data_IF_891521909568
#
_entry.id   IF_891521909568
#
_cell.length_a   1.000
_cell.length_b   1.000
_cell.length_c   1.000
_cell.angle_alpha   90.00
_cell.angle_beta   90.00
_cell.angle_gamma   90.00
#
_symmetry.space_group_name_H-M   'P 1'
#
loop_
_entity.id
_entity.type
_entity.pdbx_description
1 polymer ?
#
# COMPACT_ATOMS: atom_id res chain seq x y z
N UNK A 1 13.00 -19.43 -1.86
CA UNK A 1 12.52 -20.19 -1.52
C UNK A 1 11.22 -19.40 -1.35
N UNK A 2 10.07 -20.63 -1.59
CA UNK A 2 9.06 -19.69 -1.37
C UNK A 2 8.64 -20.04 0.27
N UNK A 3 8.13 -19.20 1.19
CA UNK A 3 8.51 -19.37 2.64
C UNK A 3 6.60 -20.18 3.42
N UNK A 4 6.77 -21.04 2.23
CA UNK A 4 5.21 -22.06 2.69
C UNK A 4 5.45 -22.34 4.08
N UNK A 5 4.61 -21.75 5.10
CA UNK A 5 4.54 -22.62 6.13
C UNK A 5 3.03 -23.53 6.34
N UNK A 6 3.33 -24.76 7.09
CA UNK A 6 2.36 -25.45 6.85
C UNK A 6 0.46 -25.32 7.36
N UNK A 7 -0.17 -25.33 6.42
CA UNK A 7 -1.54 -24.77 7.16
C UNK A 7 -2.19 -25.91 7.63
N UNK A 8 -2.49 -25.41 9.29
CA UNK A 8 -3.12 -26.42 9.77
C UNK A 8 -4.55 -26.60 10.04
N UNK A 9 -4.75 -26.15 8.90
CA UNK A 9 -6.90 -25.18 8.89
C UNK A 9 -7.07 -25.69 7.45
N UNK A 10 -8.07 -26.83 7.44
CA UNK A 10 -8.30 -26.79 6.22
C UNK A 10 -9.15 -25.87 5.20
N UNK A 11 -8.83 -26.29 4.13
CA UNK A 11 -9.63 -25.07 2.98
C UNK A 11 -10.65 -25.60 2.27
N UNK A 12 -11.70 -25.68 2.16
CA UNK A 12 -12.74 -26.09 1.35
C UNK A 12 -13.00 -25.22 -0.62
N UNK A 13 -13.31 -25.59 -1.00
CA UNK A 13 -14.08 -25.22 -2.34
C UNK A 13 -14.98 -25.92 -2.77
N UNK A 14 -15.64 -25.30 -3.98
CA UNK A 14 -16.41 -26.10 -4.75
C UNK A 14 -16.07 -25.62 -6.58
N UNK A 15 -16.11 -26.91 -7.42
CA UNK A 15 -16.29 -26.86 -8.36
C UNK A 15 -17.85 -26.75 -9.19
N UNK A 16 -17.86 -25.94 -10.08
CA UNK A 16 -19.14 -25.54 -10.37
C UNK A 16 -18.87 -26.69 -12.07
N UNK A 17 -18.12 -27.26 -12.57
CA UNK A 17 -18.01 -28.33 -13.52
C UNK A 17 -16.29 -28.44 -13.46
N UNK A 18 -16.77 -30.06 -14.48
CA UNK A 18 -15.16 -30.28 -14.96
C UNK A 18 -14.02 -29.39 -15.26
N UNK A 19 -13.01 -29.66 -14.55
CA UNK A 19 -11.59 -28.90 -14.89
C UNK A 19 -10.70 -27.98 -13.61
N UNK A 20 -11.41 -27.30 -13.96
CA UNK A 20 -10.82 -26.29 -12.38
C UNK A 20 -11.33 -26.44 -11.20
N UNK A 21 -10.40 -26.49 -10.46
CA UNK A 21 -10.64 -26.91 -8.59
C UNK A 21 -9.35 -26.29 -7.85
N UNK A 22 -9.89 -24.87 -7.86
CA UNK A 22 -8.49 -23.73 -6.79
C UNK A 22 -9.08 -24.80 -5.25
N UNK A 23 -8.12 -24.77 -4.21
CA UNK A 23 -8.13 -24.84 -3.28
C UNK A 23 -7.05 -23.68 -2.82
N UNK A 24 -7.93 -22.50 -2.65
CA UNK A 24 -7.40 -21.37 -1.68
C UNK A 24 -7.77 -20.32 -0.52
N UNK A 25 -7.19 -19.64 -0.33
CA UNK A 25 -8.07 -18.95 1.21
C UNK A 25 -9.16 -18.01 0.49
N UNK A 26 -9.41 -17.96 -0.70
CA UNK A 26 -10.15 -17.42 -1.49
C UNK A 26 -11.65 -18.31 -2.17
N UNK A 27 -11.24 -19.45 -2.42
CA UNK A 27 -12.30 -20.24 -2.40
C UNK A 27 -13.59 -20.92 -0.88
N UNK A 28 -12.40 -21.09 -0.22
CA UNK A 28 -12.83 -20.89 1.24
C UNK A 28 -14.01 -19.99 1.66
N UNK A 29 -13.92 -18.90 1.44
CA UNK A 29 -14.51 -17.65 1.87
C UNK A 29 -15.73 -18.07 0.23
N UNK A 30 -15.56 -18.41 -0.43
CA UNK A 30 -16.69 -18.55 -1.66
C UNK A 30 -17.89 -20.15 -0.98
N UNK A 31 -17.13 -20.73 -0.34
CA UNK A 31 -17.99 -21.85 0.49
C UNK A 31 -18.89 -21.52 1.58
N UNK A 32 -17.87 -20.30 2.14
CA UNK A 32 -18.22 -20.32 3.61
C UNK A 32 -19.77 -18.91 3.38
N UNK A 33 -19.23 -17.96 1.88
CA UNK A 33 -20.61 -17.36 1.72
C UNK A 33 -21.92 -18.13 0.80
N UNK A 34 -21.38 -19.23 0.32
CA UNK A 34 -21.93 -19.89 -0.30
C UNK A 34 -23.43 -20.36 1.06
N UNK A 35 -22.63 -21.15 2.13
CA UNK A 35 -23.53 -21.97 2.85
C UNK A 35 -23.88 -20.93 4.45
N UNK A 36 -23.36 -19.69 3.84
CA UNK A 36 -24.11 -19.08 5.14
C UNK A 36 -23.24 -19.06 6.86
N UNK A 37 -22.28 -20.28 6.48
CA UNK A 37 -21.81 -20.03 7.40
C UNK A 37 -20.24 -21.00 7.61
N UNK A 38 -19.36 -21.62 8.79
CA UNK A 38 -18.47 -22.22 8.14
C UNK A 38 -18.27 -23.43 7.61
N UNK A 39 -17.44 -23.16 6.89
CA UNK A 39 -16.90 -24.25 5.78
C UNK A 39 -16.83 -25.67 6.57
N UNK A 40 -16.25 -25.92 7.37
CA UNK A 40 -16.33 -27.45 8.10
C UNK A 40 -17.39 -27.55 8.45
N UNK A 41 -18.35 -26.90 9.29
CA UNK A 41 -19.73 -27.21 9.90
C UNK A 41 -20.67 -27.75 9.23
N UNK A 42 -20.10 -26.80 7.31
CA UNK A 42 -21.25 -27.33 6.73
C UNK A 42 -21.23 -28.45 6.10
N UNK A 43 -19.99 -28.82 5.33
CA UNK A 43 -19.51 -30.36 5.21
C UNK A 43 -19.79 -31.07 6.30
N UNK A 44 -19.70 -31.12 7.67
CA UNK A 44 -20.16 -32.00 8.48
C UNK A 44 -21.17 -32.55 8.40
N UNK A 45 -22.59 -31.40 8.47
CA UNK A 45 -23.85 -31.45 8.23
C UNK A 45 -24.98 -31.13 7.19
N UNK A 46 -23.71 -31.42 5.70
CA UNK A 46 -24.80 -31.19 4.88
C UNK A 46 -25.28 -32.85 4.29
N UNK A 47 -26.75 -32.53 3.66
CA UNK A 47 -27.05 -33.71 3.45
C UNK A 47 -26.68 -33.45 1.73
N UNK A 48 -26.84 -35.00 0.75
CA UNK A 48 -26.33 -34.59 -0.78
C UNK A 48 -27.26 -33.73 -1.36
N UNK A 49 -28.84 -33.93 -0.89
CA UNK A 49 -29.99 -32.48 -1.32
C UNK A 49 -29.42 -30.65 -0.89
N UNK A 50 -29.06 -30.74 -0.11
CA UNK A 50 -28.19 -29.34 0.59
C UNK A 50 -27.50 -28.95 -0.24
N UNK A 51 -26.32 -29.32 -0.53
CA UNK A 51 -24.78 -29.24 -1.19
C UNK A 51 -25.26 -28.78 -3.03
N UNK A 52 -26.57 -29.96 -3.58
CA UNK A 52 -26.73 -29.33 -4.70
C UNK A 52 -27.99 -28.04 -4.98
N UNK A 53 -28.41 -28.19 -3.80
CA UNK A 53 -29.27 -26.76 -4.03
C UNK A 53 -28.60 -25.45 -3.11
N UNK A 54 -27.34 -25.37 -3.10
CA UNK A 54 -26.54 -24.29 -2.26
C UNK A 54 -25.77 -23.82 -3.97
N UNK A 55 -25.00 -24.78 -4.12
CA UNK A 55 -24.03 -24.50 -5.42
C UNK A 55 -24.87 -24.17 -7.21
N UNK A 56 -25.51 -23.22 -6.95
CA UNK A 56 -26.50 -22.74 -8.34
C UNK A 56 -25.40 -21.51 -8.83
N UNK A 57 -25.37 -21.34 -10.23
CA UNK A 57 -24.89 -20.23 -11.07
C UNK A 57 -25.31 -18.87 -9.87
N UNK A 58 -26.21 -18.99 -9.59
CA UNK A 58 -27.35 -17.84 -8.71
C UNK A 58 -26.06 -17.35 -7.30
N UNK A 59 -26.12 -18.99 -6.65
CA UNK A 59 -25.46 -19.15 -5.55
C UNK A 59 -24.30 -18.43 -5.53
N UNK A 60 -23.33 -18.65 -6.64
CA UNK A 60 -21.86 -18.23 -6.60
C UNK A 60 -21.89 -17.25 -7.12
N UNK A 61 -22.69 -16.97 -8.17
CA UNK A 61 -22.29 -15.12 -8.12
C UNK A 61 -22.72 -13.94 -6.82
N UNK A 62 -24.11 -14.56 -6.10
CA UNK A 62 -23.88 -14.13 -4.81
C UNK A 62 -22.90 -14.08 -3.87
N UNK A 63 -22.42 -15.24 -3.99
CA UNK A 63 -20.93 -15.71 -3.06
C UNK A 63 -19.68 -14.79 -3.57
N UNK A 64 -19.55 -14.69 -4.88
CA UNK A 64 -18.82 -14.15 -4.79
C UNK A 64 -18.94 -12.15 -4.90
N UNK A 65 -19.85 -11.80 -4.55
CA UNK A 65 -20.29 -10.77 -4.58
C UNK A 65 -19.84 -10.37 -3.24
N UNK A 66 -20.33 -10.99 -1.89
CA UNK A 66 -20.11 -10.93 -0.81
C UNK A 66 -18.92 -11.39 -0.84
N UNK A 67 -17.73 -12.23 -0.87
CA UNK A 67 -15.98 -12.15 -1.40
C UNK A 67 -15.88 -10.77 -1.52
N UNK A 68 -16.20 -10.27 -2.87
CA UNK A 68 -15.22 -8.67 -3.24
C UNK A 68 -15.83 -8.06 -2.50
N UNK A 69 -16.72 -7.59 -1.51
CA UNK A 69 -17.78 -6.90 -0.59
C UNK A 69 -16.58 -6.92 0.50
N UNK A 70 -16.66 -8.34 1.58
CA UNK A 70 -15.55 -8.37 1.96
C UNK A 70 -14.25 -8.14 2.11
N UNK A 71 -13.60 -8.53 1.24
CA UNK A 71 -11.89 -8.64 1.02
C UNK A 71 -11.88 -6.93 0.71
N UNK A 72 -12.64 -6.08 0.62
CA UNK A 72 -12.09 -4.61 -0.31
C UNK A 72 -12.33 -3.98 1.27
N UNK A 73 -13.18 -4.87 2.70
CA UNK A 73 -12.94 -3.89 3.53
C UNK A 73 -11.54 -4.18 4.57
N UNK A 74 -10.73 -4.98 3.69
CA UNK A 74 -9.50 -5.22 4.53
C UNK A 74 -8.00 -3.95 3.90
N UNK A 75 -7.16 -3.89 4.71
CA UNK A 75 -6.24 -2.70 4.57
C UNK A 75 -5.96 -2.64 3.17
N UNK A 76 -5.79 -1.59 2.07
CA UNK A 76 -5.25 -1.83 1.15
C UNK A 76 -6.79 -1.88 0.06
N UNK A 77 -7.49 -2.04 0.46
CA UNK A 77 -9.17 -2.15 -0.33
C UNK A 77 -8.93 -2.98 -1.32
N UNK A 78 -8.82 -4.62 -0.83
CA UNK A 78 -8.50 -5.27 -1.89
C UNK A 78 -9.51 -5.89 -3.33
N UNK A 79 -8.84 -5.69 -4.20
CA UNK A 79 -10.00 -6.29 -5.34
C UNK A 79 -8.94 -7.40 -6.07
N UNK A 80 -10.10 -8.70 -6.63
CA UNK A 80 -9.83 -8.99 -7.67
C UNK A 80 -9.17 -8.85 -8.86
N UNK A 81 -8.12 -9.50 -9.62
CA UNK A 81 -7.71 -8.74 -10.78
C UNK A 81 -8.66 -8.94 -11.72
N UNK A 82 -8.43 -8.57 -12.91
CA UNK A 82 -9.33 -8.09 -13.83
C UNK A 82 -9.42 -9.59 -14.68
N UNK A 83 -10.66 -9.89 -14.68
CA UNK A 83 -10.48 -11.49 -15.63
C UNK A 83 -10.47 -12.49 -14.77
N UNK A 84 -9.96 -12.57 -13.68
CA UNK A 84 -10.04 -13.09 -12.76
C UNK A 84 -11.05 -13.73 -11.84
N UNK A 85 -12.10 -15.04 -11.71
CA UNK A 85 -12.80 -15.86 -11.56
C UNK A 85 -12.20 -17.12 -10.24
N UNK A 86 -11.84 -16.90 -9.07
CA UNK A 86 -11.54 -17.51 -8.19
C UNK A 86 -12.10 -19.13 -8.14
N UNK A 87 -13.10 -19.33 -8.87
CA UNK A 87 -13.91 -20.86 -9.36
C UNK A 87 -13.20 -21.22 -10.28
N UNK A 88 -13.15 -20.53 -11.74
CA UNK A 88 -13.27 -21.02 -13.25
C UNK A 88 -11.95 -20.48 -13.58
N UNK A 89 -11.38 -19.72 -13.28
CA UNK A 89 -9.42 -19.42 -13.71
C UNK A 89 -9.02 -20.49 -12.94
N UNK A 90 -7.71 -20.86 -13.37
CA UNK A 90 -7.20 -22.11 -12.85
C UNK A 90 -5.89 -21.01 -12.23
N UNK A 91 -5.46 -21.46 -10.76
CA UNK A 91 -4.56 -20.84 -9.97
C UNK A 91 -3.36 -21.44 -10.14
N UNK A 92 -1.90 -20.81 -10.30
CA UNK A 92 -0.64 -21.02 -10.13
C UNK A 92 0.04 -20.55 -9.22
N UNK A 93 1.05 -21.24 -8.01
CA UNK A 93 1.49 -20.66 -6.84
C UNK A 93 2.53 -20.35 -7.73
N UNK A 94 2.84 -19.19 -8.60
CA UNK A 94 3.96 -18.66 -8.90
C UNK A 94 4.29 -17.34 -8.90
N UNK A 95 5.22 -16.48 -8.07
CA UNK A 95 6.13 -15.41 -7.81
C UNK A 95 5.96 -14.83 -9.27
N UNK A 96 5.39 -13.59 -8.82
CA UNK A 96 5.14 -12.58 -10.22
C UNK A 96 3.82 -13.04 -10.76
N UNK A 97 2.84 -14.16 -10.71
CA UNK A 97 1.44 -14.24 -11.23
C UNK A 97 0.50 -13.16 -9.83
N UNK A 98 -0.43 -12.42 -10.66
CA UNK A 98 -1.25 -11.25 -9.96
C UNK A 98 -2.05 -12.06 -9.07
N UNK A 99 -2.93 -13.40 -9.09
CA UNK A 99 -3.83 -13.81 -8.40
C UNK A 99 -2.52 -14.61 -7.18
N UNK A 100 -1.14 -15.22 -6.86
CA UNK A 100 -0.27 -14.93 -6.03
C UNK A 100 -0.45 -14.48 -5.24
N UNK A 101 0.42 -13.36 -6.13
CA UNK A 101 0.11 -11.48 -5.47
C UNK A 101 -1.03 -11.60 -4.13
N UNK A 102 -1.82 -11.32 -5.40
CA UNK A 102 -3.06 -10.94 -4.75
C UNK A 102 -3.77 -12.22 -3.03
N UNK A 103 -2.68 -12.92 -3.28
CA UNK A 103 -3.13 -14.23 -1.92
C UNK A 103 -2.29 -13.82 -0.79
N UNK A 104 -1.05 -13.32 -1.48
CA UNK A 104 -0.24 -12.73 -0.51
C UNK A 104 -0.26 -10.93 0.16
N UNK A 105 -0.67 -10.81 -0.44
CA UNK A 105 -1.21 -9.54 0.05
C UNK A 105 -2.65 -9.45 0.81
N UNK A 106 -3.74 -10.87 1.11
CA UNK A 106 -4.60 -11.17 1.17
C UNK A 106 -4.00 -11.56 2.78
N UNK A 107 -2.78 -12.02 2.80
CA UNK A 107 -2.67 -12.78 4.33
C UNK A 107 -2.02 -11.38 5.36
N UNK A 108 -1.27 -10.94 4.70
CA UNK A 108 -0.84 -10.03 5.07
C UNK A 108 -1.77 -8.70 5.62
N UNK A 109 -2.45 -8.43 4.70
CA UNK A 109 -3.78 -7.69 5.62
C UNK A 109 -4.61 -7.80 6.53
N UNK A 110 -4.69 -9.37 6.15
CA UNK A 110 -5.13 -10.05 7.71
C UNK A 110 -4.89 -10.56 8.92
N UNK A 111 -3.52 -10.38 8.76
CA UNK A 111 -2.58 -9.99 9.74
C UNK A 111 -2.81 -8.83 10.58
N UNK A 112 -2.60 -7.67 9.72
CA UNK A 112 -2.66 -6.23 9.68
C UNK A 112 -3.94 -5.71 10.78
N UNK A 113 -5.03 -6.63 10.03
CA UNK A 113 -6.52 -6.28 10.41
C UNK A 113 -6.78 -7.22 11.63
N UNK A 114 -5.61 -8.02 11.94
CA UNK A 114 -6.27 -8.81 13.55
C UNK A 114 -7.50 -9.75 13.90
N UNK A 115 -7.15 -10.13 12.36
CA UNK A 115 -8.39 -11.52 12.26
C UNK A 115 -7.70 -12.50 11.54
N UNK A 116 -8.34 -13.87 11.74
CA UNK A 116 -8.11 -15.06 11.07
C UNK A 116 -8.71 -15.40 9.69
N UNK A 117 -8.19 -16.40 9.09
CA UNK A 117 -9.08 -16.71 8.10
C UNK A 117 -10.27 -17.07 8.58
N UNK A 118 -10.76 -17.90 9.33
CA UNK A 118 -11.64 -18.21 10.59
C UNK A 118 -12.96 -17.26 10.11
N UNK A 119 -12.14 -15.98 10.98
CA UNK A 119 -12.92 -15.09 10.76
C UNK A 119 -13.58 -14.17 10.11
N UNK A 120 -12.74 -14.18 8.33
CA UNK A 120 -12.93 -13.73 7.66
C UNK A 120 -13.87 -14.70 7.02
N UNK A 121 -13.89 -16.17 6.91
CA UNK A 121 -15.60 -17.00 6.56
C UNK A 121 -16.17 -16.32 6.87
N UNK A 122 -16.35 -16.28 8.54
CA UNK A 122 -17.96 -15.29 9.50
C UNK A 122 -18.17 -14.20 8.39
N UNK A 123 -17.27 -13.49 8.12
CA UNK A 123 -17.47 -12.59 7.51
C UNK A 123 -18.04 -12.41 6.29
N UNK A 124 -17.58 -13.80 4.84
CA UNK A 124 -18.01 -13.90 4.44
C UNK A 124 -19.44 -14.53 3.92
N UNK A 125 -19.89 -15.19 5.25
CA UNK A 125 -21.04 -15.81 5.20
C UNK A 125 -21.97 -14.96 5.55
N UNK A 126 -21.70 -13.80 6.53
CA UNK A 126 -22.36 -13.14 6.73
C UNK A 126 -22.92 -11.69 6.21
N UNK A 127 -21.90 -11.21 5.00
CA UNK A 127 -21.58 -10.27 4.31
C UNK A 127 -21.08 -8.90 5.48
N UNK A 128 -20.63 -8.91 6.45
CA UNK A 128 -20.22 -8.24 7.68
C UNK A 128 -18.26 -8.04 7.05
N UNK A 129 -18.04 -6.57 7.41
CA UNK A 129 -16.68 -5.91 7.32
C UNK A 129 -15.53 -6.64 8.05
N UNK A 130 -14.71 -6.69 7.44
CA UNK A 130 -14.02 -7.32 8.42
C UNK A 130 -12.45 -5.91 9.32
N UNK A 131 -12.56 -4.71 8.80
CA UNK A 131 -12.08 -3.62 9.87
C UNK A 131 -13.66 -2.68 9.77
N UNK A 132 -13.65 -1.58 10.66
CA UNK A 132 -14.32 -0.66 10.62
C UNK A 132 -13.90 0.50 9.28
N UNK A 133 -12.63 0.45 9.29
CA UNK A 133 -12.11 1.13 7.83
C UNK A 133 -11.09 1.10 7.54
N UNK A 134 -11.03 0.72 5.83
CA UNK A 134 -9.84 0.46 5.21
C UNK A 134 -9.66 1.58 3.90
N UNK A 135 -8.44 2.00 4.11
CA UNK A 135 -7.90 2.64 3.10
C UNK A 135 -6.53 1.88 2.44
N UNK A 136 -6.75 2.37 0.84
CA UNK A 136 -5.67 2.15 -0.16
C UNK A 136 -4.65 3.40 -0.28
N UNK A 137 -3.34 2.54 -0.39
CA UNK A 137 -2.16 3.77 -0.32
C UNK A 137 -1.44 3.25 -1.56
N UNK A 138 -0.78 4.08 -2.32
CA UNK A 138 0.56 3.90 -2.73
C UNK A 138 2.28 4.06 -2.32
N UNK A 139 2.96 3.29 -1.35
CA UNK A 139 3.79 3.51 -0.97
C UNK A 139 4.96 3.77 -2.23
N UNK A 140 5.88 4.50 -2.08
CA UNK A 140 6.95 4.27 -3.22
C UNK A 140 8.37 4.23 -2.70
N UNK A 141 9.39 3.86 -3.12
CA UNK A 141 10.71 3.01 -2.51
C UNK A 141 12.04 3.18 -3.50
N UNK A 142 12.96 3.05 -3.16
CA UNK A 142 14.32 2.51 -4.03
C UNK A 142 13.89 1.07 -4.39
N UNK A 143 14.49 0.98 -5.71
CA UNK A 143 14.81 1.44 -6.62
C UNK A 143 13.70 1.77 -7.77
N UNK A 144 14.54 3.38 -8.48
CA UNK A 144 13.30 3.12 -9.58
C UNK A 144 12.03 3.94 -9.24
N UNK A 145 11.71 4.69 -8.39
CA UNK A 145 10.47 4.82 -7.92
C UNK A 145 9.57 3.56 -7.57
N UNK A 146 9.87 2.36 -7.40
CA UNK A 146 8.89 0.92 -7.12
C UNK A 146 7.87 1.48 -6.17
N UNK A 147 6.76 1.53 -6.82
CA UNK A 147 5.60 1.70 -6.94
C UNK A 147 4.98 0.13 -6.16
N UNK A 148 4.26 0.53 -4.71
CA UNK A 148 3.98 -0.81 -3.95
C UNK A 148 2.18 -0.77 -2.94
N UNK A 149 1.54 -0.91 -3.61
CA UNK A 149 0.17 -1.08 -3.24
C UNK A 149 0.48 -1.23 -1.32
N UNK A 150 -0.15 -0.47 -0.62
CA UNK A 150 -0.29 -0.19 0.93
C UNK A 150 -1.26 -0.23 1.32
N UNK A 151 -1.59 -0.66 2.06
CA UNK A 151 -2.96 -0.48 2.71
C UNK A 151 -2.69 -0.27 4.47
N UNK A 152 -3.74 0.95 4.81
CA UNK A 152 -3.83 0.90 6.33
C UNK A 152 -5.33 1.03 6.67
N UNK A 153 -5.95 0.55 7.99
CA UNK A 153 -7.08 0.23 8.27
C UNK A 153 -7.77 0.58 10.04
N UNK A 154 -9.08 0.84 10.23
CA UNK A 154 -9.18 0.97 11.75
C UNK A 154 -9.80 0.26 12.00
N UNK A 155 -9.03 -1.00 12.56
CA UNK A 155 -9.46 -2.96 13.10
C UNK A 155 -11.14 -3.11 13.64
N UNK A 156 -11.47 -4.11 13.96
CA UNK A 156 -12.45 -4.35 14.73
C UNK A 156 -12.35 -3.57 16.42
N UNK A 157 -10.85 -4.05 16.48
CA UNK A 157 -10.56 -4.00 17.86
C UNK A 157 -9.69 -2.12 18.16
N UNK A 158 -10.10 -1.37 17.72
CA UNK A 158 -9.83 -0.12 17.41
C UNK A 158 -8.25 0.14 17.23
N UNK A 159 -7.35 -0.79 17.00
CA UNK A 159 -6.39 -0.70 16.72
C UNK A 159 -5.65 0.22 14.92
N UNK A 160 -5.22 1.13 15.11
CA UNK A 160 -4.13 1.16 13.32
C UNK A 160 -3.63 -0.20 12.93
N UNK A 161 -3.89 -0.06 11.88
CA UNK A 161 -2.66 -1.06 11.24
C UNK A 161 -2.17 -0.77 9.76
N UNK A 162 -0.97 -0.65 9.53
CA UNK A 162 -0.64 -0.41 8.10
C UNK A 162 0.07 -2.11 7.55
N UNK A 163 -0.04 -2.33 6.76
CA UNK A 163 0.23 -3.25 5.57
C UNK A 163 0.85 -2.84 4.17
N UNK A 164 2.53 -3.32 4.54
CA UNK A 164 3.07 -3.02 2.99
C UNK A 164 3.61 -4.28 2.71
N UNK A 165 3.19 -5.02 1.32
CA UNK A 165 3.42 -6.15 0.69
C UNK A 165 4.37 -5.67 0.02
N UNK A 166 5.98 -5.44 0.66
CA UNK A 166 6.99 -5.26 -0.33
C UNK A 166 7.85 -6.96 -1.00
N UNK A 167 7.20 -7.09 -2.28
CA UNK A 167 7.88 -8.14 -2.39
C UNK A 167 9.61 -8.15 -2.88
N UNK A 168 9.86 -6.83 -2.24
CA UNK A 168 11.28 -6.75 -3.06
C UNK A 168 12.36 -6.67 -1.46
N UNK A 169 11.26 -6.43 -0.71
CA UNK A 169 12.23 -6.49 0.92
C UNK A 169 11.79 -7.26 2.10
N UNK A 170 10.30 -7.75 1.50
CA UNK A 170 9.58 -8.85 2.57
C UNK A 170 8.45 -7.62 3.09
N UNK A 171 7.77 -8.74 3.23
CA UNK A 171 5.88 -8.06 3.60
C UNK A 171 6.16 -7.67 5.17
N UNK A 172 5.66 -6.09 5.58
CA UNK A 172 5.61 -5.57 6.75
C UNK A 172 4.37 -5.60 6.97
N UNK A 173 4.50 -5.61 8.77
CA UNK A 173 2.74 -4.91 8.95
C UNK A 173 3.07 -4.50 10.22
N UNK A 174 2.24 -2.98 10.82
CA UNK A 174 2.72 -2.76 11.86
C UNK A 174 0.97 -1.96 12.47
N UNK A 175 1.49 -1.99 13.72
CA UNK A 175 0.72 -1.33 14.80
C UNK A 175 1.05 0.22 14.65
N UNK A 176 -0.59 1.15 15.03
CA UNK A 176 -0.47 2.25 14.84
C UNK A 176 -1.18 2.94 15.83
N UNK A 177 -1.11 4.13 16.33
CA UNK A 177 -2.11 5.31 16.82
C UNK A 177 -2.00 6.50 16.08
N UNK A 178 -3.40 6.73 16.17
CA UNK A 178 -3.63 7.96 15.64
C UNK A 178 -4.45 9.30 16.22
N UNK A 179 -4.28 10.11 15.94
CA UNK A 179 -5.07 11.59 16.70
C UNK A 179 -6.27 11.98 16.28
N UNK A 180 -6.66 12.56 16.50
CA UNK A 180 -8.10 13.15 16.23
C UNK A 180 -8.39 13.84 14.81
N UNK A 181 -7.16 14.12 13.93
CA UNK A 181 -7.01 14.67 12.90
C UNK A 181 -7.37 13.00 11.58
N UNK A 182 -6.90 12.19 12.29
CA UNK A 182 -6.52 10.50 11.76
C UNK A 182 -5.24 10.47 11.30
N UNK A 183 -4.14 11.19 11.83
CA UNK A 183 -2.93 11.34 11.12
C UNK A 183 -2.12 10.20 12.61
N UNK A 184 -0.96 9.65 11.85
CA UNK A 184 -0.34 8.85 12.94
C UNK A 184 0.55 9.31 13.95
N UNK A 185 0.30 9.20 15.46
CA UNK A 185 0.39 9.45 16.33
C UNK A 185 1.72 9.19 17.24
N UNK A 186 1.50 7.65 16.81
CA UNK A 186 2.62 6.92 17.50
C UNK A 186 2.74 5.61 16.75
N UNK A 187 4.17 4.59 16.59
CA UNK A 187 3.91 3.31 16.19
C UNK A 187 4.07 1.96 17.32
N UNK A 188 3.49 1.23 17.38
CA UNK A 188 3.69 0.44 18.09
C UNK A 188 4.52 -0.38 18.38
N UNK A 189 4.77 -1.03 19.99
CA UNK A 189 6.08 -1.81 19.73
C UNK A 189 5.98 -2.92 19.21
N UNK A 190 7.70 -3.35 19.04
CA UNK A 190 7.63 -4.26 17.57
C UNK A 190 7.61 -3.82 16.04
N UNK A 191 7.14 -2.90 15.46
CA UNK A 191 7.09 -2.20 14.40
C UNK A 191 8.33 -2.05 13.42
N UNK A 192 8.53 -2.56 12.47
CA UNK A 192 9.67 -2.88 11.90
C UNK A 192 9.98 -1.23 11.32
N UNK A 193 9.17 0.02 11.58
CA UNK A 193 10.11 1.28 11.21
C UNK A 193 10.34 1.80 12.87
N UNK A 194 11.00 2.62 12.68
CA UNK A 194 11.37 3.64 14.01
C UNK A 194 10.65 5.09 13.71
N UNK A 195 10.53 5.55 12.37
CA UNK A 195 9.81 7.17 12.10
C UNK A 195 8.92 6.92 11.33
N UNK A 196 8.02 8.05 11.48
CA UNK A 196 6.81 8.45 10.09
C UNK A 196 6.86 9.77 10.32
N UNK A 197 6.79 10.00 9.26
CA UNK A 197 5.42 11.57 9.22
C UNK A 197 4.18 10.88 8.63
N UNK A 198 3.38 11.35 8.81
CA UNK A 198 1.71 11.39 8.68
C UNK A 198 0.97 12.72 8.51
N UNK A 199 0.52 13.18 7.37
CA UNK A 199 -0.25 14.18 7.14
C UNK A 199 -1.63 14.06 6.14
N UNK A 200 -2.05 14.93 6.68
CA UNK A 200 -3.87 15.25 6.12
C UNK A 200 -4.57 13.90 6.09
N UNK A 201 -4.65 13.38 7.36
CA UNK A 201 -5.65 12.21 8.07
C UNK A 201 -4.37 11.56 7.50
N UNK A 202 -3.73 11.10 7.51
CA UNK A 202 -2.63 10.12 7.32
C UNK A 202 -3.01 9.47 5.30
N UNK A 203 -3.15 10.74 4.91
CA UNK A 203 -3.02 10.58 3.13
C UNK A 203 -1.95 10.45 1.99
N UNK A 204 -1.19 11.20 3.34
CA UNK A 204 -0.17 11.03 3.10
C UNK A 204 0.97 11.08 3.91
N UNK A 205 2.26 10.09 3.71
CA UNK A 205 3.50 10.78 4.83
C UNK A 205 4.81 9.83 4.23
N UNK A 206 5.49 9.35 5.30
CA UNK A 206 7.13 8.37 5.69
C UNK A 206 6.72 7.58 6.59
N UNK A 207 7.56 6.50 5.86
CA UNK A 207 8.09 5.41 6.85
C UNK A 207 9.28 5.14 7.01
N UNK A 208 10.00 5.13 8.42
CA UNK A 208 11.37 4.74 8.13
C UNK A 208 11.85 3.98 8.81
N UNK A 209 13.41 3.58 8.61
CA UNK A 209 13.62 2.53 8.82
C UNK A 209 15.31 2.98 9.76
N UNK A 210 15.43 1.91 10.62
CA UNK A 210 17.24 2.03 11.26
C UNK A 210 17.74 1.90 10.58
N UNK A 211 17.68 2.82 9.55
CA UNK A 211 19.55 3.02 8.38
C UNK A 211 19.71 3.97 8.39
N UNK A 212 20.94 4.33 8.02
CA UNK A 212 21.75 5.70 7.59
C UNK A 212 21.05 6.35 6.78
N UNK A 213 20.30 7.23 7.20
CA UNK A 213 19.72 8.56 6.02
C UNK A 213 20.27 9.71 5.29
N UNK A 214 20.24 10.32 4.79
CA UNK A 214 20.45 11.40 4.34
C UNK A 214 21.15 12.72 5.11
N UNK A 215 19.89 13.06 5.90
CA UNK A 215 19.87 14.17 6.80
C UNK A 215 19.88 13.13 7.96
N UNK A 216 19.68 12.15 8.51
CA UNK A 216 19.48 11.43 9.79
C UNK A 216 20.40 10.44 9.98
N UNK A 217 21.21 10.37 10.69
CA UNK A 217 22.19 8.89 10.19
C UNK A 217 22.25 7.99 11.13
N UNK A 218 20.77 8.11 11.48
CA UNK A 218 20.38 6.85 12.98
C UNK A 218 18.98 6.42 11.81
N UNK A 219 18.03 6.90 10.77
CA UNK A 219 17.09 6.88 9.84
C UNK A 219 17.09 7.26 9.02
N UNK A 220 16.41 6.25 7.81
CA UNK A 220 16.18 6.32 6.14
C UNK A 220 14.91 6.28 6.10
N UNK A 221 14.16 7.42 5.80
CA UNK A 221 13.00 6.84 4.83
C UNK A 221 13.42 6.30 3.97
N UNK A 222 12.02 4.75 3.88
CA UNK A 222 12.00 3.49 3.61
C UNK A 222 11.02 3.80 2.77
N UNK A 223 10.15 4.47 2.73
CA UNK A 223 8.56 4.82 1.95
C UNK A 223 8.07 6.49 2.35
N UNK A 224 7.91 6.64 0.83
CA UNK A 224 7.12 7.65 0.82
C UNK A 224 5.94 7.37 0.25
N UNK A 225 4.80 7.59 1.34
CA UNK A 225 3.43 7.20 0.57
C UNK A 225 2.06 7.97 0.34
N UNK A 226 1.64 7.62 -0.65
CA UNK A 226 0.33 8.72 -0.83
C UNK A 226 -1.28 7.98 -1.16
N UNK A 227 -2.04 8.04 -0.76
CA UNK A 227 -3.73 7.68 -0.97
C UNK A 227 -4.07 7.71 -2.19
N UNK A 228 -5.03 6.72 -2.68
CA UNK A 228 -5.79 6.62 -3.62
C UNK A 228 -6.81 7.73 -3.89
N UNK A 229 -7.07 8.47 -2.36
CA UNK A 229 -7.63 9.75 -3.01
C UNK A 229 -7.33 10.72 -3.34
N UNK A 230 -5.85 10.94 -3.55
CA UNK A 230 -4.83 12.13 -4.64
C UNK A 230 -5.26 11.62 -5.75
N UNK A 231 -5.40 12.83 -6.66
CA UNK A 231 -4.88 12.48 -7.94
C UNK A 231 -3.64 12.98 -8.24
N UNK A 232 -3.03 12.08 -9.14
CA UNK A 232 -1.79 12.22 -9.78
C UNK A 232 -1.70 13.55 -10.83
N UNK A 233 -1.08 14.62 -10.31
CA UNK A 233 -0.86 15.80 -11.03
C UNK A 233 -0.31 15.57 -12.59
N UNK A 234 -0.45 15.33 -13.58
CA UNK A 234 0.04 15.30 -14.99
C UNK A 234 0.90 16.47 -15.71
N UNK A 235 0.45 17.35 -14.88
CA UNK A 235 0.93 19.05 -15.50
C UNK A 235 2.00 19.61 -14.62
N UNK A 236 3.28 19.36 -14.86
CA UNK A 236 4.12 19.96 -13.98
C UNK A 236 3.71 21.35 -14.01
N UNK A 237 3.17 22.74 -14.52
CA UNK A 237 3.04 23.65 -14.51
C UNK A 237 1.97 24.35 -13.08
N UNK A 238 1.52 23.34 -12.72
CA UNK A 238 0.55 23.54 -11.56
C UNK A 238 1.54 23.66 -10.31
N UNK A 239 2.29 23.23 -10.62
CA UNK A 239 3.24 23.45 -9.38
C UNK A 239 4.27 24.81 -9.40
N UNK A 240 4.10 25.51 -10.15
CA UNK A 240 4.86 26.71 -10.59
C UNK A 240 4.68 28.29 -9.91
N UNK A 241 5.75 28.79 -8.61
CA UNK A 241 4.87 29.61 -7.55
C UNK A 241 5.21 29.18 -6.88
N UNK A 242 4.78 27.81 -6.46
CA UNK A 242 4.37 27.12 -4.94
C UNK A 242 5.33 26.68 -4.11
N UNK A 243 5.63 26.44 -2.28
CA UNK A 243 6.30 26.81 -1.55
C UNK A 243 6.07 25.34 -1.15
N UNK A 244 7.38 24.85 -0.42
CA UNK A 244 7.34 23.14 0.08
C UNK A 244 7.58 23.21 0.87
N UNK A 245 7.50 22.21 1.88
CA UNK A 245 7.98 21.73 3.68
C UNK A 245 8.70 20.47 2.99
N UNK A 246 10.02 20.50 3.03
CA UNK A 246 10.48 19.23 2.55
C UNK A 246 10.62 18.17 3.72
N UNK A 247 10.05 16.47 3.43
CA UNK A 247 10.50 16.02 4.32
C UNK A 247 11.70 14.71 4.11
N UNK A 248 12.53 14.77 5.10
CA UNK A 248 13.38 13.49 4.32
C UNK A 248 13.60 12.86 6.12
N UNK A 249 14.32 11.38 5.70
CA UNK A 249 13.99 10.60 7.15
C UNK A 249 13.41 10.74 8.18
N UNK A 250 12.41 11.37 8.11
CA UNK A 250 10.59 11.36 8.41
C UNK A 250 10.95 12.72 9.80
N UNK A 251 11.64 13.47 9.34
CA UNK A 251 11.76 15.05 9.67
C UNK A 251 11.57 16.34 8.85
N UNK A 252 11.18 17.38 9.16
CA UNK A 252 11.25 18.03 8.35
C UNK A 252 12.70 18.94 8.02
N UNK A 253 13.17 18.83 7.15
CA UNK A 253 14.15 19.72 6.99
C UNK A 253 14.91 20.77 6.15
N UNK A 254 13.49 21.38 5.73
CA UNK A 254 13.78 22.57 4.38
C UNK A 254 12.28 23.33 3.82
N UNK A 255 12.76 23.68 3.16
CA UNK A 255 11.38 24.37 2.39
C UNK A 255 12.17 24.29 0.52
N UNK A 256 11.45 23.95 -0.26
CA UNK A 256 11.48 23.72 -1.59
C UNK A 256 10.73 25.18 -2.03
N UNK A 257 11.04 25.77 -3.09
CA UNK A 257 10.39 26.50 -3.75
C UNK A 257 10.11 25.74 -5.26
N UNK A 258 9.55 25.94 -5.92
CA UNK A 258 9.02 25.73 -7.89
C UNK A 258 8.82 27.62 -7.97
N UNK A 259 9.91 27.66 -8.66
CA UNK A 259 9.73 29.34 -9.04
C UNK A 259 8.45 29.02 -10.57
N UNK A 260 8.00 30.51 -10.84
CA UNK A 260 7.25 31.03 -12.03
C UNK A 260 7.85 30.17 -13.04
N UNK A 261 9.15 30.13 -13.38
CA UNK A 261 9.67 29.26 -14.50
C UNK A 261 10.01 28.16 -14.42
N UNK A 262 9.62 27.33 -13.44
CA UNK A 262 9.88 26.22 -13.33
C UNK A 262 11.35 25.64 -12.59
N UNK A 263 11.62 26.98 -12.40
CA UNK A 263 13.62 26.03 -11.75
C UNK A 263 12.86 25.59 -10.00
N UNK A 264 13.70 24.95 -9.38
CA UNK A 264 13.41 24.10 -8.04
C UNK A 264 14.86 24.72 -6.88
N UNK A 265 14.16 25.18 -6.19
CA UNK A 265 15.14 25.74 -5.00
C UNK A 265 14.96 25.01 -3.81
N UNK A 266 15.64 24.43 -3.33
CA UNK A 266 15.50 23.64 -2.13
C UNK A 266 16.53 24.82 -1.11
N UNK A 267 16.15 24.72 -0.06
CA UNK A 267 16.80 25.86 1.02
C UNK A 267 16.24 24.84 2.20
N UNK A 268 17.87 24.90 3.17
CA UNK A 268 17.78 23.51 4.50
C UNK A 268 17.47 24.69 5.59
N UNK A 269 16.93 24.18 6.64
CA UNK A 269 16.09 24.85 8.09
C UNK A 269 17.89 25.30 8.59
N UNK A 270 18.67 23.99 8.31
CA UNK A 270 19.80 24.20 10.04
C UNK A 270 20.81 25.41 9.29
N UNK A 271 20.96 25.31 8.10
CA UNK A 271 21.96 26.39 7.58
C UNK A 271 21.64 27.22 7.04
N UNK A 272 20.46 27.07 6.45
CA UNK A 272 19.87 28.57 5.90
C UNK A 272 20.33 28.70 4.50
N UNK A 273 21.21 27.99 3.89
CA UNK A 273 21.47 27.95 2.29
C UNK A 273 20.36 26.92 1.31
N UNK A 274 20.79 28.11 0.38
CA UNK A 274 19.72 27.62 -0.59
C UNK A 274 20.47 26.79 -1.77
N UNK A 275 20.18 26.10 -2.66
CA UNK A 275 20.61 25.33 -3.91
C UNK A 275 20.62 26.17 -4.93
N UNK A 276 21.57 26.01 -5.97
CA UNK A 276 20.95 26.90 -7.02
C UNK A 276 19.91 26.22 -7.84
N UNK A 277 19.47 27.22 -8.45
CA UNK A 277 18.34 27.14 -9.07
C UNK A 277 18.40 25.86 -10.34
N UNK A 278 17.54 24.75 -9.94
CA UNK A 278 17.59 23.92 -10.68
C UNK A 278 16.60 23.65 -11.59
N UNK A 279 16.84 24.09 -13.23
CA UNK A 279 15.15 23.69 -14.34
C UNK A 279 15.10 23.23 -15.00
N UNK A 280 15.44 21.65 -14.36
CA UNK A 280 16.16 20.34 -14.78
C UNK A 280 15.02 19.00 -14.39
N UNK A 281 14.03 19.86 -13.22
CA UNK A 281 13.19 19.13 -11.91
C UNK A 281 12.07 18.64 -12.76
N UNK A 282 11.05 19.29 -13.75
CA UNK A 282 10.22 18.49 -14.55
C UNK A 282 11.16 17.30 -14.90
N UNK A 283 11.95 16.72 -15.99
CA UNK A 283 12.38 16.26 -16.12
C UNK A 283 12.78 14.69 -15.14
N UNK A 284 12.60 15.35 -14.01
CA UNK A 284 12.34 14.08 -12.64
C UNK A 284 11.37 13.42 -12.42
N UNK A 285 10.00 14.13 -13.11
CA UNK A 285 8.49 13.81 -13.36
C UNK A 285 8.63 12.66 -14.43
N UNK A 286 9.41 12.63 -15.40
CA UNK A 286 9.27 11.94 -16.44
C UNK A 286 9.78 10.33 -16.24
N UNK A 287 9.41 9.45 -17.24
CA UNK A 287 9.85 8.10 -17.06
C UNK A 287 11.38 8.08 -17.19
N UNK A 288 11.89 8.69 -17.60
CA UNK A 288 13.27 8.99 -17.65
C UNK A 288 14.05 9.25 -16.25
N UNK A 289 13.54 10.26 -15.43
CA UNK A 289 13.94 10.78 -14.63
C UNK A 289 15.27 11.51 -15.00
N UNK A 290 15.77 12.21 -14.25
CA UNK A 290 16.55 13.43 -14.09
C UNK A 290 17.71 12.57 -13.71
N UNK A 291 18.84 12.67 -14.63
CA UNK A 291 20.16 12.61 -14.06
C UNK A 291 21.04 12.98 -12.80
N UNK A 292 21.63 12.90 -11.68
CA UNK A 292 21.90 14.10 -11.21
C UNK A 292 23.45 13.11 -11.63
N UNK A 293 24.23 13.81 -11.82
CA UNK A 293 26.07 13.16 -11.93
C UNK A 293 26.72 13.75 -11.33
N UNK A 294 26.01 14.99 -10.21
CA UNK A 294 27.23 15.19 -9.39
C UNK A 294 27.26 13.57 -7.76
N UNK A 295 25.72 13.38 -7.81
CA UNK A 295 25.98 12.13 -6.98
C UNK A 295 25.49 10.82 -7.76
N UNK A 296 25.92 10.85 -8.98
CA UNK A 296 25.89 9.20 -9.83
C UNK A 296 25.00 8.33 -9.97
N UNK A 297 23.18 9.60 -9.32
CA UNK A 297 21.60 8.73 -9.40
C UNK A 297 20.96 9.30 -10.33
N UNK A 298 20.03 8.29 -10.63
CA UNK A 298 18.78 9.31 -11.45
C UNK A 298 17.39 9.46 -10.10
N UNK A 299 17.16 10.60 -10.21
CA UNK A 299 15.58 11.17 -9.67
C UNK A 299 14.70 11.09 -10.44
N UNK A 300 13.72 10.32 -10.03
CA UNK A 300 12.43 10.09 -10.33
C UNK A 300 11.12 10.65 -9.20
N UNK A 301 10.51 11.25 -9.69
CA UNK A 301 9.16 11.89 -8.88
C UNK A 301 7.78 11.55 -9.38
N UNK A 302 6.49 11.91 -8.52
CA UNK A 302 5.61 12.08 -8.86
C UNK A 302 5.17 13.57 -8.28
N UNK A 303 3.86 13.15 -8.80
CA UNK A 303 3.36 14.51 -7.95
C UNK A 303 1.78 14.35 -7.95
N UNK A 304 0.87 14.35 -6.82
CA UNK A 304 -0.65 14.71 -6.32
C UNK A 304 -1.05 15.99 -6.17
N UNK A 305 -2.29 15.93 -5.80
CA UNK A 305 -3.03 17.02 -5.64
C UNK A 305 -4.24 16.56 -4.55
N UNK A 306 -4.77 16.89 -3.42
CA UNK A 306 -5.50 16.58 -2.46
C UNK A 306 -6.49 18.25 -2.46
N UNK A 307 -7.76 18.15 -2.99
CA UNK A 307 -8.87 19.38 -2.52
C UNK A 307 -9.48 19.08 -1.37
N UNK A 308 -9.72 19.63 -0.65
CA UNK A 308 -10.79 19.50 0.31
C UNK A 308 -10.93 21.12 0.95
N UNK A 309 -12.13 21.37 0.81
CA UNK A 309 -13.10 22.34 1.65
C UNK A 309 -12.85 24.00 0.94
N UNK A 310 -12.29 24.05 -0.93
CA UNK A 310 -11.56 24.82 -0.96
C UNK A 310 -10.16 24.83 -1.28
N UNK A 311 -9.50 24.22 -0.68
CA UNK A 311 -7.93 23.88 -0.41
C UNK A 311 -7.59 22.86 -1.39
N UNK A 312 -6.30 23.62 -2.52
CA UNK A 312 -5.68 22.47 -3.04
C UNK A 312 -4.37 22.29 -2.39
N UNK A 313 -3.62 21.11 -2.07
CA UNK A 313 -2.61 20.63 -1.04
C UNK A 313 -1.64 19.85 -2.32
N UNK A 314 -0.85 20.37 -2.78
CA UNK A 314 -0.09 19.32 -3.86
C UNK A 314 1.21 18.44 -2.91
N UNK A 315 1.57 17.30 -3.53
CA UNK A 315 2.35 16.96 -2.75
C UNK A 315 3.81 15.96 -3.70
N UNK A 316 4.70 16.54 -4.06
CA UNK A 316 5.53 15.91 -4.62
C UNK A 316 6.40 14.66 -3.67
N UNK A 317 6.78 13.51 -4.75
CA UNK A 317 7.85 12.61 -3.96
C UNK A 317 8.42 12.32 -4.71
N UNK A 318 9.94 12.12 -4.73
CA UNK A 318 11.04 11.89 -5.05
C UNK A 318 11.52 10.93 -4.77
N UNK A 319 12.46 9.79 -5.17
CA UNK A 319 13.05 8.80 -5.27
C UNK A 319 14.47 9.18 -5.84
N UNK A 320 15.45 8.79 -5.19
CA UNK A 320 17.05 9.05 -6.23
C UNK A 320 17.18 7.48 -6.05
N UNK A 321 18.04 6.95 -7.09
CA UNK A 321 18.53 5.53 -7.07
C UNK A 321 19.47 5.59 -7.83
N UNK A 322 21.09 4.97 -6.80
CA UNK A 322 21.99 4.86 -8.07
C UNK A 322 21.94 4.47 -9.12
N UNK A 323 22.97 5.02 -9.90
CA UNK A 323 23.15 4.17 -11.21
C UNK A 323 23.36 3.14 -11.68
N UNK A 324 22.95 1.90 -12.26
CA UNK A 324 22.59 0.86 -12.73
C UNK A 324 22.66 -0.45 -11.37
N UNK A 325 21.95 0.19 -10.97
CA UNK A 325 21.22 -0.68 -9.48
C UNK A 325 20.15 -0.67 -10.10
N UNK A 326 19.68 -2.36 -9.45
CA UNK A 326 18.10 -2.64 -9.40
C UNK A 326 18.10 -3.19 -7.84
N UNK A 327 19.06 -2.89 -7.13
CA UNK A 327 19.14 -3.42 -5.56
C UNK A 327 18.42 -2.69 -4.45
N UNK A 328 17.28 -3.06 -4.05
CA UNK A 328 16.73 -2.55 -2.98
C UNK A 328 17.54 -1.93 -2.22
N UNK A 329 18.26 -0.57 -2.05
CA UNK A 329 19.27 -0.15 -1.29
C UNK A 329 18.56 0.83 -0.71
N UNK A 330 19.06 1.48 0.67
CA UNK A 330 18.94 2.54 1.45
C UNK A 330 20.25 3.17 1.77
N UNK A 331 20.86 3.97 1.48
CA UNK A 331 21.97 4.51 1.88
C UNK A 331 22.03 6.27 2.23
N UNK A 332 20.93 7.21 1.87
CA UNK A 332 21.10 8.48 2.53
C UNK A 332 21.77 9.17 1.10
N UNK A 333 22.29 8.66 0.24
CA UNK A 333 23.56 9.20 -0.55
C UNK A 333 23.27 9.35 -2.00
N UNK A 334 22.87 8.07 -2.41
CA UNK A 334 22.60 7.87 -4.16
C UNK A 334 21.13 7.26 -3.97
N UNK A 335 20.51 6.50 -2.89
CA UNK A 335 19.17 5.60 -2.76
C UNK A 335 18.78 6.18 -1.39
N UNK A 336 17.84 7.13 -1.79
CA UNK A 336 17.08 7.71 -0.67
C UNK A 336 15.50 7.90 -1.41
N UNK A 337 14.35 8.53 -0.15
CA UNK A 337 13.34 8.94 -0.60
C UNK A 337 12.64 10.44 0.65
N UNK A 338 12.60 11.02 -0.51
CA UNK A 338 11.76 12.28 -0.14
C UNK A 338 10.56 12.64 -0.66
N UNK A 339 9.84 13.53 0.04
CA UNK A 339 8.59 14.42 0.06
C UNK A 339 8.42 15.67 0.27
N UNK A 340 8.01 16.51 -0.56
CA UNK A 340 7.64 18.25 -0.44
C UNK A 340 6.03 17.80 -0.47
N UNK A 341 5.66 18.97 0.33
CA UNK A 341 4.36 19.24 1.07
C UNK A 341 3.83 21.02 0.85
N UNK A 342 3.05 20.92 0.03
CA UNK A 342 2.97 22.42 -0.45
C UNK A 342 2.69 23.15 0.46
N UNK A 343 2.81 24.31 1.39
CA UNK A 343 2.47 25.58 2.11
C UNK A 343 1.11 25.71 1.62
N UNK A 344 0.27 25.91 2.15
CA UNK A 344 -0.98 26.27 2.07
C UNK A 344 -0.93 28.02 1.87
N UNK A 345 -1.22 28.85 0.98
CA UNK A 345 -1.26 30.27 0.72
C UNK A 345 -1.70 30.82 1.87
#
# INVERSE_FOLDING_TARGET
MAGGVERTTSLYSVASGPGVSNITPLTDLIVAALSGQEPGAWFASASKGALSGAITPAGLSDALGKIKSVIATLPGKLSLPDGFDPITTGFNATKGDAVDGLLEVYGVALTTAGVTQADAGKAAASGTALTKEAFSLTAYTTPNLTAIKMGTSKNLDDTFGISIPDLNRGSYTAKASIDSDGNLSALGAGSPFNGYVSLLGNRIGQLCTANKGGMNPKMASQYVYVSSELTEVTDATELFGKNFVEYEDCASYGTSKIRADGAFIFTETASGDSNEPDLSFAQALTGNGRVDAANGSVIRGKVYKYAVGGVTTYVYLIVSTKQGTSTPVLNGETDYVVMGVSLQP
#
